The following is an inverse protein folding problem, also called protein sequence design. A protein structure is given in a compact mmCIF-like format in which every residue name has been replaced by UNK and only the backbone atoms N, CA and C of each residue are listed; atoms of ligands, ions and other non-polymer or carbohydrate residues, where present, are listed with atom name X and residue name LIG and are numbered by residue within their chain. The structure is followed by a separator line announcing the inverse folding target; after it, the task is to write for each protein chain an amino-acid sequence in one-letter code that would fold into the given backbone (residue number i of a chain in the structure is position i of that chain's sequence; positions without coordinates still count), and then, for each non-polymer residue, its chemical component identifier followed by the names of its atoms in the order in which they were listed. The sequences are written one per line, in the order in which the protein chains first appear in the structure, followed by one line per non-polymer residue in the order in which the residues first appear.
data_IF_071105189259
#
_entry.id   IF_071105189259
#
_cell.length_a   1.000
_cell.length_b   1.000
_cell.length_c   1.000
_cell.angle_alpha   90.00
_cell.angle_beta   90.00
_cell.angle_gamma   90.00
#
_symmetry.space_group_name_H-M   'P 1'
#
loop_
_entity.id
_entity.type
_entity.pdbx_description
1 polymer ?
#
# COMPACT_ATOMS: atom_id res chain seq x y z
N UNK A 1 -13.46 62.60 55.19
CA UNK A 1 -14.53 61.60 55.69
C UNK A 1 -14.31 60.65 54.87
N UNK A 2 -13.67 59.39 54.77
CA UNK A 2 -13.77 58.19 54.22
C UNK A 2 -13.64 58.28 52.51
N UNK A 3 -12.73 56.96 51.90
CA UNK A 3 -12.28 56.46 50.99
C UNK A 3 -13.78 56.25 49.97
N UNK A 4 -13.17 56.14 48.98
CA UNK A 4 -13.10 54.49 48.04
C UNK A 4 -12.84 55.27 46.14
N UNK A 5 -11.98 54.45 45.24
CA UNK A 5 -11.49 54.75 43.66
C UNK A 5 -12.53 53.44 43.47
N UNK A 6 -12.63 54.38 41.96
CA UNK A 6 -12.36 53.11 40.72
C UNK A 6 -12.78 54.11 39.26
N UNK A 7 -12.35 53.66 38.17
CA UNK A 7 -11.57 52.79 37.25
C UNK A 7 -11.07 53.12 36.38
N UNK A 8 -9.69 53.20 35.79
CA UNK A 8 -9.02 53.74 35.03
C UNK A 8 -9.53 53.82 33.08
N UNK A 9 -8.32 55.01 32.41
CA UNK A 9 -8.72 54.69 31.34
C UNK A 9 -7.71 53.66 30.40
N UNK A 10 -8.35 54.02 29.00
CA UNK A 10 -7.44 53.15 28.37
C UNK A 10 -8.38 53.27 27.02
N UNK A 11 -7.31 54.10 26.03
CA UNK A 11 -7.18 54.79 24.84
C UNK A 11 -6.83 53.95 23.59
N UNK A 12 -7.43 53.78 22.02
CA UNK A 12 -7.35 52.54 21.23
C UNK A 12 -6.26 53.13 20.04
N UNK A 13 -5.23 52.20 19.92
CA UNK A 13 -4.21 52.42 19.16
C UNK A 13 -4.61 52.09 17.28
N UNK A 14 -4.76 52.73 16.37
CA UNK A 14 -4.88 52.39 15.23
C UNK A 14 -3.64 51.50 14.39
N UNK A 15 -3.85 50.60 13.50
CA UNK A 15 -2.56 50.14 13.00
C UNK A 15 -3.37 49.81 11.51
N UNK A 16 -2.68 50.45 10.14
CA UNK A 16 -2.67 50.26 8.90
C UNK A 16 -1.86 49.08 8.58
N UNK A 17 -3.04 48.31 7.74
CA UNK A 17 -3.14 47.17 6.96
C UNK A 17 -2.34 47.27 5.41
N UNK A 18 -1.67 47.09 4.31
CA UNK A 18 -1.15 47.31 3.40
C UNK A 18 -1.88 46.20 2.56
N UNK A 19 -2.37 45.63 1.67
CA UNK A 19 -2.54 44.57 0.71
C UNK A 19 -1.74 44.77 -0.56
N UNK A 20 -0.76 43.99 -0.27
CA UNK A 20 -0.12 43.49 -1.55
C UNK A 20 -1.06 42.37 -2.53
N UNK A 21 -1.36 43.42 -3.94
CA UNK A 21 -2.34 42.02 -4.66
C UNK A 21 -1.19 41.55 -5.85
N UNK A 22 -1.16 40.14 -5.28
CA UNK A 22 -0.44 39.40 -6.25
C UNK A 22 -1.24 38.35 -7.40
N UNK A 23 -1.53 39.20 -8.53
CA UNK A 23 -2.49 38.36 -9.39
C UNK A 23 -1.61 37.10 -9.67
N UNK A 24 -1.45 35.93 -9.28
CA UNK A 24 -1.23 35.09 -9.85
C UNK A 24 -2.47 34.12 -10.83
N UNK A 25 -1.99 34.13 -12.42
CA UNK A 25 -3.21 33.60 -13.48
C UNK A 25 -3.56 32.23 -13.18
N UNK A 26 -4.10 31.89 -12.39
CA UNK A 26 -4.44 30.33 -12.27
C UNK A 26 -5.06 29.79 -13.48
N UNK A 27 -4.44 29.37 -14.89
CA UNK A 27 -5.37 28.86 -15.81
C UNK A 27 -5.58 27.40 -15.30
N UNK A 28 -6.92 27.31 -15.48
CA UNK A 28 -7.95 26.09 -15.00
C UNK A 28 -7.97 25.63 -16.09
N UNK A 29 -7.12 24.75 -16.99
CA UNK A 29 -7.59 23.68 -17.37
C UNK A 29 -7.78 22.46 -17.11
N UNK A 30 -9.06 21.84 -16.65
CA UNK A 30 -9.58 20.97 -16.18
C UNK A 30 -8.50 19.70 -17.12
N UNK A 31 -7.60 19.64 -16.16
CA UNK A 31 -6.79 18.11 -16.82
C UNK A 31 -7.45 17.04 -16.62
N UNK A 32 -8.40 16.52 -17.26
CA UNK A 32 -9.57 14.99 -17.24
C UNK A 32 -8.58 13.75 -16.83
N UNK A 33 -7.20 13.58 -16.19
CA UNK A 33 -6.71 12.55 -16.07
C UNK A 33 -7.15 12.55 -14.32
N UNK A 34 -7.28 11.40 -14.32
CA UNK A 34 -7.67 10.24 -12.93
C UNK A 34 -6.71 10.31 -12.68
N UNK A 35 -6.29 10.32 -11.06
CA UNK A 35 -5.12 9.67 -10.16
C UNK A 35 -5.52 8.38 -9.23
N UNK A 36 -4.34 7.70 -9.72
CA UNK A 36 -3.95 6.44 -8.91
C UNK A 36 -2.90 6.14 -7.95
N UNK A 37 -3.13 4.97 -7.73
CA UNK A 37 -2.32 4.60 -6.66
C UNK A 37 -1.56 3.20 -6.89
N UNK A 38 -0.55 2.99 -6.58
CA UNK A 38 0.18 1.59 -6.62
C UNK A 38 0.32 0.92 -4.79
N UNK A 39 -0.24 -0.04 -4.57
CA UNK A 39 -0.34 -0.26 -3.20
C UNK A 39 -1.56 0.27 -2.35
N UNK A 40 -1.49 0.34 -1.40
CA UNK A 40 -2.38 1.08 -0.21
C UNK A 40 -1.60 2.15 0.24
N UNK A 41 -0.77 1.57 0.84
CA UNK A 41 1.01 2.50 1.55
C UNK A 41 1.50 3.36 0.66
N UNK A 42 1.32 3.04 -0.84
CA UNK A 42 2.38 2.97 -1.61
C UNK A 42 3.81 2.28 -2.25
N UNK A 43 4.20 2.66 -3.43
CA UNK A 43 5.86 2.30 -3.94
C UNK A 43 6.42 3.98 -4.61
N UNK A 44 6.62 4.13 -4.00
CA UNK A 44 7.63 5.68 -4.76
C UNK A 44 8.73 5.25 -5.49
N UNK A 45 9.02 5.54 -6.18
CA UNK A 45 10.27 5.46 -7.30
C UNK A 45 10.20 4.65 -8.14
N UNK A 46 9.19 4.26 -8.32
CA UNK A 46 8.66 3.56 -9.98
C UNK A 46 8.40 4.57 -10.97
N UNK A 47 9.13 4.27 -11.89
CA UNK A 47 9.05 5.02 -13.13
C UNK A 47 7.31 4.66 -13.60
N UNK A 48 6.39 5.13 -13.86
CA UNK A 48 5.49 4.67 -14.78
C UNK A 48 5.23 5.39 -16.26
N UNK A 49 4.99 4.66 -17.24
CA UNK A 49 4.65 5.25 -18.25
C UNK A 49 3.15 4.53 -19.16
N UNK A 50 2.51 5.51 -19.45
CA UNK A 50 1.33 5.31 -20.25
C UNK A 50 1.44 5.80 -21.84
N UNK A 51 0.15 5.89 -22.52
CA UNK A 51 0.31 6.15 -23.92
C UNK A 51 0.74 7.57 -23.96
N UNK A 52 0.03 8.65 -22.85
CA UNK A 52 0.26 10.01 -22.78
C UNK A 52 1.51 10.48 -21.74
N UNK A 53 2.02 10.12 -21.12
CA UNK A 53 2.79 10.27 -20.49
C UNK A 53 4.19 8.93 -19.83
N UNK A 54 5.31 9.71 -19.30
CA UNK A 54 6.11 9.21 -18.08
C UNK A 54 5.93 9.83 -17.36
N UNK A 55 6.18 9.36 -15.88
CA UNK A 55 6.51 10.08 -14.92
C UNK A 55 7.16 9.27 -13.87
N UNK A 56 7.56 9.85 -12.30
CA UNK A 56 7.50 8.74 -11.55
C UNK A 56 7.16 8.68 -10.25
N UNK A 57 6.39 7.64 -9.17
CA UNK A 57 5.44 7.57 -8.91
C UNK A 57 5.99 8.29 -7.30
N UNK A 58 5.13 9.52 -6.88
CA UNK A 58 4.89 10.33 -5.72
C UNK A 58 5.90 9.24 -4.00
N UNK A 59 5.83 9.57 -2.73
CA UNK A 59 5.85 8.87 -2.31
C UNK A 59 5.01 8.26 -1.32
N UNK A 60 3.89 8.70 -2.06
CA UNK A 60 2.38 8.14 -1.56
C UNK A 60 2.04 6.68 -3.12
N UNK A 61 2.68 6.47 -3.95
CA UNK A 61 3.07 5.44 -4.68
C UNK A 61 1.57 6.09 -5.93
N UNK A 62 1.55 7.49 -5.93
CA UNK A 62 0.77 8.09 -6.40
C UNK A 62 1.24 8.30 -8.12
N UNK A 63 0.13 7.70 -8.89
CA UNK A 63 0.18 8.32 -10.81
C UNK A 63 -0.96 8.99 -11.32
N UNK A 64 -0.85 9.33 -12.46
CA UNK A 64 -1.40 10.08 -13.23
C UNK A 64 -2.08 9.66 -14.51
N UNK A 65 -2.90 9.17 -15.30
CA UNK A 65 -3.49 8.62 -16.51
C UNK A 65 -4.52 9.00 -16.87
N UNK A 66 -4.96 9.04 -17.92
CA UNK A 66 -6.41 8.82 -18.85
C UNK A 66 -7.34 7.64 -18.72
N UNK A 67 -8.60 7.67 -18.22
CA UNK A 67 -9.63 6.45 -18.19
C UNK A 67 -9.13 5.46 -19.23
N UNK A 68 -8.81 4.19 -19.61
CA UNK A 68 -8.75 2.93 -20.16
C UNK A 68 -7.17 2.99 -20.93
N UNK A 69 -6.18 3.93 -20.11
CA UNK A 69 -4.76 3.50 -20.21
C UNK A 69 -4.29 2.19 -19.40
N UNK A 70 -2.97 1.99 -19.79
CA UNK A 70 -2.77 0.89 -19.32
C UNK A 70 -1.46 0.98 -18.92
N UNK A 71 0.00 0.94 -17.52
CA UNK A 71 0.85 1.13 -17.05
C UNK A 71 2.00 0.04 -17.69
N UNK A 72 3.31 1.01 -18.39
CA UNK A 72 4.70 0.31 -18.14
C UNK A 72 5.65 0.53 -16.60
N UNK A 73 5.79 -0.55 -15.73
CA UNK A 73 6.40 -0.23 -14.62
C UNK A 73 7.73 -0.45 -14.86
N UNK A 74 8.52 0.32 -14.18
CA UNK A 74 10.04 0.34 -14.05
C UNK A 74 10.71 0.93 -12.76
N UNK A 75 12.11 -0.07 -12.23
CA UNK A 75 12.36 0.59 -11.49
C UNK A 75 13.89 1.00 -11.79
N UNK A 76 13.88 2.33 -11.98
CA UNK A 76 14.82 3.12 -12.97
C UNK A 76 14.94 2.25 -14.38
N UNK A 77 15.86 1.81 -14.87
CA UNK A 77 15.82 0.77 -16.21
C UNK A 77 15.08 -0.06 -16.25
N UNK A 78 15.53 -0.59 -14.77
CA UNK A 78 14.83 -2.59 -15.01
C UNK A 78 12.98 -2.20 -15.14
N UNK A 79 12.64 -3.20 -15.58
CA UNK A 79 11.14 -3.40 -15.98
C UNK A 79 10.75 -4.36 -14.95
N UNK A 80 9.63 -3.88 -14.25
CA UNK A 80 9.44 -4.71 -13.70
C UNK A 80 7.49 -4.95 -13.50
N UNK A 81 6.64 -4.31 -14.79
CA UNK A 81 5.73 -4.81 -14.73
C UNK A 81 5.20 -4.10 -16.45
N UNK A 82 4.26 -5.27 -16.93
CA UNK A 82 3.48 -4.26 -18.10
C UNK A 82 2.31 -4.37 -18.73
N UNK A 83 1.61 -3.44 -18.95
CA UNK A 83 0.23 -3.97 -19.70
C UNK A 83 -0.57 -3.98 -18.22
N UNK A 84 -0.22 -3.32 -17.27
CA UNK A 84 -1.44 -2.71 -16.10
C UNK A 84 -2.50 -1.91 -16.31
N UNK A 85 -3.34 -3.07 -16.19
CA UNK A 85 -4.93 -1.28 -15.85
C UNK A 85 -4.38 -0.31 -15.34
N UNK A 86 -4.74 1.14 -16.03
CA UNK A 86 -4.59 2.27 -14.79
C UNK A 86 -5.65 2.62 -14.34
N UNK A 87 -6.11 1.70 -12.89
CA UNK A 87 -7.24 2.41 -11.86
C UNK A 87 -6.44 3.22 -10.71
N UNK A 88 -7.83 3.18 -9.89
CA UNK A 88 -7.37 4.25 -9.13
C UNK A 88 -6.43 3.01 -7.72
N UNK A 89 -6.78 2.04 -7.64
CA UNK A 89 -5.93 1.23 -6.89
C UNK A 89 -4.98 -0.28 -7.98
N UNK A 90 -3.78 0.00 -8.12
CA UNK A 90 -3.04 -1.03 -8.96
C UNK A 90 -2.56 -1.31 -7.39
N UNK A 91 -2.34 -3.02 -7.33
CA UNK A 91 -1.90 -3.78 -6.28
C UNK A 91 -0.91 -4.72 -7.45
N UNK A 92 0.22 -5.28 -6.47
CA UNK A 92 1.24 -5.77 -7.13
C UNK A 92 0.46 -6.98 -8.13
N UNK A 93 -0.64 -8.06 -7.74
CA UNK A 93 -1.06 -8.78 -8.45
C UNK A 93 -1.72 -8.58 -9.49
N UNK A 94 -1.75 -7.03 -9.73
CA UNK A 94 -2.29 -6.42 -11.06
C UNK A 94 -1.57 -6.59 -12.04
N UNK A 95 0.05 -6.81 -11.49
CA UNK A 95 1.12 -6.87 -12.96
C UNK A 95 0.61 -7.84 -13.56
N UNK A 96 0.40 -8.95 -13.12
CA UNK A 96 0.71 -10.11 -13.89
C UNK A 96 -1.28 -10.74 -14.55
N UNK A 97 -1.41 -10.23 -15.86
CA UNK A 97 -2.38 -10.58 -16.89
C UNK A 97 -3.47 -11.87 -15.84
N UNK A 98 -2.55 -13.16 -15.61
CA UNK A 98 -3.22 -14.64 -15.18
C UNK A 98 -4.00 -14.28 -13.75
N UNK A 99 -3.61 -13.70 -12.75
CA UNK A 99 -3.71 -13.14 -11.69
C UNK A 99 -5.11 -12.38 -11.36
N UNK A 100 -4.94 -11.25 -12.69
CA UNK A 100 -6.23 -10.41 -13.06
C UNK A 100 -7.57 -10.86 -13.38
N UNK A 101 -7.42 -11.90 -14.14
CA UNK A 101 -8.21 -12.77 -14.59
C UNK A 101 -9.11 -13.23 -13.25
N UNK A 102 -7.82 -14.73 -12.52
CA UNK A 102 -8.37 -15.08 -10.93
C UNK A 102 -9.09 -14.12 -10.22
N UNK A 103 -8.75 -13.03 -10.31
CA UNK A 103 -9.58 -11.83 -9.01
C UNK A 103 -10.83 -11.93 -9.61
N UNK A 104 -11.34 -12.12 -10.40
CA UNK A 104 -12.49 -11.55 -11.17
C UNK A 104 -13.71 -13.08 -10.40
N UNK A 105 -12.80 -13.80 -9.86
CA UNK A 105 -14.13 -14.99 -9.35
C UNK A 105 -13.55 -14.93 -7.99
N UNK A 106 -14.89 -14.43 -7.18
CA UNK A 106 -14.64 -14.74 -6.16
C UNK A 106 -15.31 -15.86 -5.60
N UNK A 107 -14.23 -15.77 -4.36
CA UNK A 107 -15.10 -17.68 -3.56
C UNK A 107 -16.33 -17.24 -2.41
N UNK A 108 -17.08 -17.99 -1.93
CA UNK A 108 -17.57 -17.90 -0.86
C UNK A 108 -17.18 -18.07 0.49
N UNK A 109 -17.32 -17.45 1.65
CA UNK A 109 -17.10 -17.62 3.25
C UNK A 109 -18.20 -18.71 4.06
N UNK A 110 -17.80 -18.57 5.21
CA UNK A 110 -18.67 -19.26 5.97
C UNK A 110 -19.61 -19.16 6.28
N UNK A 111 -20.49 -17.84 5.72
CA UNK A 111 -21.48 -17.50 5.89
C UNK A 111 -22.29 -17.35 4.59
N UNK A 112 -21.76 -18.37 3.60
CA UNK A 112 -21.96 -18.28 2.09
C UNK A 112 -22.12 -17.02 1.20
N UNK A 113 -21.22 -15.67 1.54
CA UNK A 113 -21.60 -15.12 1.55
C UNK A 113 -20.35 -14.64 -0.14
N UNK A 114 -19.92 -13.84 -0.31
CA UNK A 114 -18.84 -13.70 -1.56
C UNK A 114 -18.05 -12.98 -0.86
N UNK A 115 -17.10 -13.57 -1.50
CA UNK A 115 -15.46 -12.69 -0.28
C UNK A 115 -14.23 -12.99 -1.10
N UNK A 116 -13.61 -11.51 -1.90
CA UNK A 116 -12.72 -11.90 -2.92
C UNK A 116 -11.60 -11.98 -1.60
N UNK A 117 -11.14 -11.86 -0.57
CA UNK A 117 -9.97 -12.07 0.20
C UNK A 117 -9.88 -13.51 0.20
N UNK A 118 -10.36 -14.60 0.06
CA UNK A 118 -9.83 -16.12 -0.16
C UNK A 118 -9.63 -16.00 -1.39
N UNK A 119 -9.76 -15.65 -2.55
CA UNK A 119 -9.41 -15.66 -3.93
C UNK A 119 -8.04 -14.91 -3.64
N UNK A 120 -7.81 -13.62 -3.22
CA UNK A 120 -6.77 -12.93 -2.71
C UNK A 120 -5.46 -13.89 -2.36
N UNK A 121 -5.93 -14.46 -1.25
CA UNK A 121 -5.07 -15.65 -0.18
C UNK A 121 -4.64 -16.79 -1.08
N UNK A 122 -5.32 -16.76 -1.97
CA UNK A 122 -5.11 -18.67 -2.76
C UNK A 122 -3.88 -17.71 -3.73
N UNK A 123 -4.24 -16.29 -4.32
CA UNK A 123 -3.21 -16.13 -5.40
C UNK A 123 -1.91 -15.75 -4.54
N UNK A 124 -1.86 -14.96 -3.30
CA UNK A 124 -0.78 -15.09 -2.91
C UNK A 124 0.49 -16.21 -2.30
N UNK A 125 0.11 -17.01 -3.04
CA UNK A 125 1.08 -18.53 -3.31
C UNK A 125 1.81 -18.30 -4.20
N UNK A 126 1.53 -17.27 -5.65
CA UNK A 126 2.72 -17.10 -7.06
C UNK A 126 3.45 -17.37 -6.48
N UNK A 127 4.33 -18.41 -6.94
CA UNK A 127 6.07 -17.87 -7.14
C UNK A 127 6.46 -16.56 -7.84
N UNK A 128 6.28 -16.48 -8.67
CA UNK A 128 6.20 -14.67 -9.64
C UNK A 128 5.92 -13.84 -8.56
N UNK A 129 4.70 -14.05 -8.39
CA UNK A 129 4.31 -12.51 -7.79
C UNK A 129 5.16 -12.27 -6.02
N UNK A 130 5.31 -13.43 -5.67
CA UNK A 130 6.28 -13.31 -4.40
C UNK A 130 7.64 -12.71 -4.82
N UNK A 131 8.78 -13.42 -5.73
CA UNK A 131 10.03 -13.27 -5.92
C UNK A 131 9.85 -11.49 -6.75
N UNK A 132 9.06 -11.14 -7.47
CA UNK A 132 8.50 -9.69 -7.50
C UNK A 132 8.14 -8.60 -6.40
N UNK A 133 7.57 -8.99 -5.48
CA UNK A 133 7.54 -8.77 -4.48
C UNK A 133 8.76 -7.97 -3.70
N UNK A 134 9.06 -9.74 -3.35
CA UNK A 134 10.51 -9.40 -2.83
C UNK A 134 11.59 -8.42 -3.23
N UNK A 135 12.02 -8.76 -4.58
CA UNK A 135 12.47 -7.81 -4.77
C UNK A 135 12.15 -6.07 -4.88
N UNK A 136 11.20 -5.80 -4.91
CA UNK A 136 10.79 -4.39 -4.78
C UNK A 136 10.80 -3.92 -3.23
N UNK A 137 10.67 -4.97 -2.40
CA UNK A 137 10.97 -4.57 -0.93
C UNK A 137 12.47 -5.00 -0.66
N UNK A 138 12.82 -5.30 -1.19
CA UNK A 138 14.72 -5.37 -1.00
C UNK A 138 15.14 -4.05 -1.40
N UNK A 139 14.81 -3.24 -2.53
CA UNK A 139 15.27 -1.96 -2.74
C UNK A 139 14.47 -0.65 -2.04
N UNK A 140 13.58 -1.40 -0.99
CA UNK A 140 13.48 -0.18 0.34
C UNK A 140 14.44 0.16 0.85
N UNK A 141 14.67 2.15 1.16
CA UNK A 141 15.28 2.72 1.75
C UNK A 141 15.49 1.82 3.09
N UNK A 142 14.81 1.68 4.15
CA UNK A 142 14.72 1.17 5.11
C UNK A 142 14.76 -0.69 4.90
N UNK A 143 15.41 -1.47 5.50
CA UNK A 143 15.63 -3.02 5.47
C UNK A 143 13.94 -3.23 6.07
N UNK A 144 13.06 -2.58 6.98
CA UNK A 144 12.48 -3.30 7.24
C UNK A 144 11.15 -1.70 6.82
N UNK A 145 9.79 -1.87 6.46
CA UNK A 145 8.80 -1.26 5.77
C UNK A 145 7.65 -1.03 7.22
N UNK A 146 7.58 -0.33 7.38
CA UNK A 146 6.87 -0.22 8.80
C UNK A 146 5.47 -0.26 8.72
N UNK A 147 4.48 -0.47 9.59
CA UNK A 147 2.89 -0.66 9.38
C UNK A 147 2.25 0.53 8.52
N UNK A 148 3.07 1.37 8.77
CA UNK A 148 1.64 2.75 7.87
C UNK A 148 2.62 3.42 6.65
N UNK A 149 3.33 2.63 6.40
CA UNK A 149 4.52 2.95 5.27
C UNK A 149 4.79 2.70 3.94
N UNK A 150 4.86 2.87 2.98
CA UNK A 150 4.98 1.91 1.85
C UNK A 150 6.25 1.78 1.33
N UNK A 151 6.86 1.45 0.24
CA UNK A 151 7.66 0.67 -0.13
C UNK A 151 8.84 2.42 -0.57
N UNK A 152 9.98 2.83 -0.27
CA UNK A 152 10.19 4.16 -0.21
C UNK A 152 11.87 4.07 -1.24
N UNK A 153 11.71 4.05 -2.78
CA UNK A 153 13.09 3.40 -3.56
C UNK A 153 13.56 4.96 -3.90
N UNK A 154 14.61 5.23 -3.22
CA UNK A 154 15.28 6.69 -3.21
C UNK A 154 15.95 6.84 -4.71
N UNK A 155 16.13 7.66 -4.79
CA UNK A 155 16.59 8.56 -6.03
C UNK A 155 18.56 7.61 -6.61
N UNK A 156 19.05 7.46 -5.05
CA UNK A 156 20.00 6.88 -5.12
C UNK A 156 20.14 5.61 -5.28
N UNK A 157 19.36 4.60 -4.98
CA UNK A 157 19.31 3.34 -4.94
C UNK A 157 18.75 3.51 -6.31
N UNK A 158 17.86 3.75 -7.26
CA UNK A 158 17.45 3.99 -8.64
C UNK A 158 19.01 4.12 -9.61
N UNK A 159 19.73 5.48 -8.99
CA UNK A 159 21.21 6.01 -9.85
C UNK A 159 21.79 4.58 -9.63
N UNK A 160 22.54 3.68 -8.50
CA UNK A 160 22.95 2.63 -8.09
C UNK A 160 22.61 1.43 -9.20
N UNK A 161 21.44 1.21 -9.29
CA UNK A 161 20.65 0.07 -9.82
C UNK A 161 21.07 0.64 -11.35
N UNK A 162 20.77 1.75 -11.79
CA UNK A 162 20.69 2.01 -13.46
C UNK A 162 22.25 2.01 -13.62
N UNK A 163 23.39 2.04 -13.15
CA UNK A 163 24.83 1.62 -13.23
C UNK A 163 24.96 0.43 -12.82
N UNK A 164 24.71 -0.47 -12.32
CA UNK A 164 24.42 -1.92 -12.17
C UNK A 164 23.93 -2.24 -13.16
N UNK A 165 22.48 -2.02 -14.03
CA UNK A 165 22.09 -2.70 -14.78
C UNK A 165 23.28 -2.43 -16.74
N UNK A 166 23.69 -0.99 -16.74
CA UNK A 166 24.62 -0.56 -17.71
C UNK A 166 26.00 -1.40 -17.57
N UNK A 167 26.18 -1.97 -16.56
CA UNK A 167 27.78 -2.66 -16.52
C UNK A 167 27.21 -3.60 -17.03
N UNK A 168 28.32 -4.63 -18.27
CA UNK A 168 28.20 -5.34 -19.04
C UNK A 168 28.83 -6.73 -18.10
N UNK A 169 28.96 -7.03 -17.00
CA UNK A 169 29.45 -7.84 -15.94
C UNK A 169 28.50 -8.35 -15.50
N UNK A 170 27.37 -7.97 -15.10
CA UNK A 170 26.27 -7.63 -14.73
C UNK A 170 24.59 -8.14 -14.91
N UNK A 171 23.84 -8.81 -14.90
CA UNK A 171 22.67 -9.04 -15.26
C UNK A 171 21.83 -7.52 -15.83
N UNK A 172 21.39 -7.34 -16.91
CA UNK A 172 20.62 -6.28 -17.08
C UNK A 172 18.68 -6.64 -16.96
N UNK A 173 18.72 -7.50 -16.94
CA UNK A 173 17.21 -8.42 -16.86
C UNK A 173 16.81 -9.48 -15.29
N UNK A 174 15.83 -9.24 -14.96
CA UNK A 174 15.38 -10.09 -14.01
C UNK A 174 14.47 -11.15 -14.26
N UNK A 175 14.20 -12.48 -14.27
CA UNK A 175 12.82 -13.22 -14.33
C UNK A 175 12.67 -13.65 -13.31
N UNK A 176 11.52 -13.12 -13.27
CA UNK A 176 10.90 -12.96 -11.52
C UNK A 176 10.59 -14.89 -11.32
N UNK A 177 10.20 -15.37 -13.23
CA UNK A 177 9.10 -16.48 -13.06
C UNK A 177 10.10 -17.68 -12.44
N UNK A 178 11.48 -17.74 -12.14
CA UNK A 178 12.25 -18.69 -12.09
C UNK A 178 11.95 -19.54 -10.48
N UNK A 179 11.97 -20.45 -10.07
CA UNK A 179 11.54 -21.21 -8.90
C UNK A 179 12.49 -20.74 -7.72
N UNK A 180 12.06 -20.41 -6.50
CA UNK A 180 12.23 -19.69 -5.33
C UNK A 180 13.78 -20.17 -4.89
N UNK A 181 14.79 -21.17 -4.92
CA UNK A 181 15.38 -21.47 -4.86
C UNK A 181 16.66 -21.14 -5.82
N UNK A 182 16.45 -21.20 -6.86
CA UNK A 182 17.30 -20.07 -7.62
C UNK A 182 17.47 -18.51 -7.64
N UNK A 183 15.89 -18.51 -7.42
CA UNK A 183 16.06 -16.64 -7.56
C UNK A 183 16.56 -16.16 -6.19
N UNK A 184 17.00 -17.33 -4.68
CA UNK A 184 17.38 -17.02 -4.00
C UNK A 184 18.94 -17.12 -3.64
N UNK A 185 19.60 -17.56 -4.60
CA UNK A 185 21.00 -18.19 -5.33
C UNK A 185 21.73 -17.01 -4.74
N UNK A 186 22.98 -17.04 -4.48
CA UNK A 186 24.00 -16.10 -4.61
C UNK A 186 24.08 -15.40 -6.11
N UNK A 187 24.37 -16.07 -6.72
CA UNK A 187 24.96 -15.87 -8.23
C UNK A 187 23.13 -15.26 -9.12
N UNK A 188 22.41 -15.38 -8.11
CA UNK A 188 21.23 -15.05 -9.01
C UNK A 188 21.11 -13.42 -9.42
N UNK A 189 20.24 -13.30 -10.96
CA UNK A 189 20.71 -11.97 -10.61
C UNK A 189 19.92 -10.94 -9.80
N UNK A 190 19.03 -11.07 -8.98
CA UNK A 190 18.39 -10.20 -8.22
C UNK A 190 19.56 -9.97 -6.92
N UNK A 191 19.92 -10.75 -6.64
CA UNK A 191 21.16 -10.60 -5.50
C UNK A 191 22.50 -10.05 -6.35
N UNK A 192 22.83 -10.36 -7.46
CA UNK A 192 23.79 -9.32 -8.14
C UNK A 192 23.58 -7.91 -8.50
N UNK A 193 22.59 -8.04 -8.52
CA UNK A 193 21.98 -6.37 -9.01
C UNK A 193 21.84 -5.49 -7.49
N UNK A 194 21.55 -6.46 -6.25
CA UNK A 194 21.47 -5.96 -4.70
C UNK A 194 22.27 -5.76 -4.18
N UNK A 195 23.84 -6.47 -4.67
CA UNK A 195 25.32 -6.15 -3.94
C UNK A 195 25.87 -5.21 -4.87
N UNK A 196 25.52 -4.70 -6.24
CA UNK A 196 25.50 -3.17 -6.23
C UNK A 196 25.34 -2.25 -5.78
N UNK A 197 24.06 -1.90 -4.91
CA UNK A 197 23.32 -0.91 -4.53
C UNK A 197 23.90 -0.96 -2.50
N UNK A 198 24.13 0.41 -2.37
CA UNK A 198 24.22 0.79 -1.42
C UNK A 198 22.99 1.45 -0.47
N UNK A 199 22.66 0.84 0.25
CA UNK A 199 20.81 1.75 1.52
C UNK A 199 22.04 2.52 2.33
N UNK A 200 22.66 2.71 2.25
CA UNK A 200 23.29 4.18 3.20
C UNK A 200 23.45 5.48 2.30
N UNK A 201 23.37 6.51 2.86
CA UNK A 201 24.02 8.04 2.64
C UNK A 201 25.12 8.01 1.56
N UNK A 202 25.70 8.31 1.19
CA UNK A 202 27.04 9.19 0.18
C UNK A 202 27.80 9.44 1.02
N UNK A 203 29.08 8.57 1.13
CA UNK A 203 30.31 8.78 2.31
C UNK A 203 29.75 8.05 3.49
N UNK A 204 29.35 7.23 3.39
CA UNK A 204 29.11 6.16 4.70
C UNK A 204 30.50 5.22 4.53
N UNK A 205 30.90 4.36 5.53
CA UNK A 205 31.81 3.83 5.27
C UNK A 205 31.73 2.44 5.04
N UNK A 206 30.06 2.15 4.89
CA UNK A 206 29.82 0.86 4.63
C UNK A 206 29.53 0.90 3.18
N UNK A 207 29.38 1.67 2.12
CA UNK A 207 29.37 2.41 1.02
C UNK A 207 31.08 2.43 0.18
N UNK A 208 31.70 1.81 0.92
CA UNK A 208 33.36 1.61 0.26
C UNK A 208 33.01 0.12 -0.37
N UNK A 209 34.40 0.14 -0.87
CA UNK A 209 35.02 -1.44 -1.38
C UNK A 209 35.04 -1.89 0.18
N UNK A 210 35.06 -3.38 0.31
CA UNK A 210 35.69 -4.24 1.29
C UNK A 210 37.22 -3.89 1.23
N UNK A 211 37.65 -3.85 2.26
CA UNK A 211 39.16 -3.70 2.66
C UNK A 211 39.59 -5.68 2.40
N UNK A 212 40.41 -5.52 1.63
CA UNK A 212 40.99 -6.92 1.07
C UNK A 212 41.74 -7.47 2.08
N UNK A 213 41.98 -8.93 1.62
CA UNK A 213 42.79 -9.65 2.57
C UNK A 213 44.05 -9.31 3.13
N UNK A 214 45.19 -8.87 1.80
CA UNK A 214 46.41 -8.09 2.06
C UNK A 214 46.35 -6.75 2.37
N UNK A 215 44.93 -5.90 2.65
CA UNK A 215 45.31 -4.70 3.23
C UNK A 215 45.05 -4.84 4.98
N UNK A 216 44.56 -6.03 5.07
CA UNK A 216 44.24 -6.64 6.98
C UNK A 216 45.40 -6.95 6.99
N UNK A 217 46.48 -7.92 6.24
CA UNK A 217 47.51 -8.61 6.76
C UNK A 217 48.56 -7.50 6.99
N UNK A 218 48.72 -6.70 5.34
CA UNK A 218 49.65 -5.77 6.51
C UNK A 218 49.32 -4.56 7.46
N UNK A 219 48.13 -4.65 8.24
CA UNK A 219 48.01 -3.58 8.87
C UNK A 219 48.36 -4.29 10.02
N UNK A 220 48.57 -3.23 11.07
CA UNK A 220 49.79 -3.35 12.90
C UNK A 220 48.49 -3.83 13.27
N UNK A 221 48.92 -4.58 14.34
CA UNK A 221 48.22 -5.59 14.79
C UNK A 221 47.42 -4.26 16.35
N UNK A 222 46.25 -4.31 16.45
CA UNK A 222 45.80 -3.47 17.81
C UNK A 222 46.77 -4.17 19.20
N UNK A 223 47.51 -3.04 19.64
CA UNK A 223 48.03 -3.42 20.85
C UNK A 223 46.76 -3.58 22.20
N UNK A 224 47.45 -4.07 23.58
CA UNK A 224 46.53 -4.87 24.11
C UNK A 224 46.48 -4.07 25.64
N UNK A 225 47.16 -3.30 25.26
CA UNK A 225 46.85 -1.93 26.12
C UNK A 225 46.12 -0.84 25.40
N UNK A 226 45.33 -0.17 25.96
CA UNK A 226 44.51 0.79 25.73
C UNK A 226 45.04 2.10 25.80
N UNK A 227 46.61 2.17 26.46
CA UNK A 227 47.18 3.69 26.55
C UNK A 227 47.88 3.69 25.09
N UNK A 228 48.32 2.65 24.82
CA UNK A 228 49.48 2.17 23.50
C UNK A 228 48.11 2.50 21.92
N UNK A 229 47.07 2.59 21.86
CA UNK A 229 46.36 2.70 20.88
C UNK A 229 46.47 4.50 20.19
N UNK A 230 47.03 4.14 19.03
CA UNK A 230 47.45 5.86 18.17
C UNK A 230 45.85 5.87 17.43
N UNK A 231 45.29 6.72 17.76
CA UNK A 231 43.99 6.91 17.35
C UNK A 231 43.92 7.51 15.72
N UNK A 232 45.41 7.62 15.13
CA UNK A 232 45.40 7.71 13.63
C UNK A 232 45.89 6.57 12.92
N UNK A 233 45.96 5.32 13.68
CA UNK A 233 46.96 4.43 12.99
C UNK A 233 45.55 3.46 12.25
N UNK A 234 44.94 2.73 11.67
CA UNK A 234 44.03 2.23 11.15
C UNK A 234 44.67 0.60 11.42
N UNK A 235 44.18 -0.23 12.75
CA UNK A 235 44.70 -1.36 12.96
C UNK A 235 43.86 -2.57 12.10
N UNK A 236 44.38 -4.12 11.86
CA UNK A 236 44.05 -5.10 11.53
C UNK A 236 42.62 -5.26 11.92
N UNK A 237 42.44 -5.03 13.19
CA UNK A 237 41.35 -5.46 13.72
C UNK A 237 40.09 -4.89 13.15
N UNK A 238 40.71 -3.21 12.54
CA UNK A 238 39.32 -2.61 12.39
C UNK A 238 38.97 -2.42 10.83
N UNK A 239 40.14 -3.14 10.03
CA UNK A 239 39.81 -3.44 8.64
C UNK A 239 39.24 -4.61 8.13
N UNK A 240 39.27 -5.45 9.87
CA UNK A 240 38.64 -7.01 10.05
C UNK A 240 37.18 -6.52 9.84
N UNK A 241 36.71 -5.90 11.06
CA UNK A 241 35.17 -5.65 11.83
C UNK A 241 34.80 -4.78 10.63
N UNK A 242 35.33 -3.62 9.59
CA UNK A 242 35.06 -2.88 8.74
C UNK A 242 34.18 -3.73 7.52
N UNK A 243 35.24 -4.60 7.16
CA UNK A 243 35.14 -5.79 6.14
C UNK A 243 33.94 -6.30 6.37
N UNK A 244 33.79 -6.87 7.84
CA UNK A 244 32.46 -7.72 7.91
C UNK A 244 31.39 -7.05 8.10
N UNK A 245 31.56 -5.75 8.63
CA UNK A 245 30.24 -4.95 8.14
C UNK A 245 30.00 -4.27 6.98
N UNK A 246 30.93 -3.91 5.98
CA UNK A 246 30.47 -3.52 4.58
C UNK A 246 29.65 -4.97 4.02
N UNK A 247 30.07 -6.56 4.03
CA UNK A 247 29.82 -7.66 3.75
C UNK A 247 28.31 -8.09 4.50
N UNK A 248 27.75 -7.55 5.64
CA UNK A 248 26.83 -7.38 6.27
C UNK A 248 25.72 -6.65 5.80
N UNK A 249 26.31 -5.25 5.28
CA UNK A 249 25.46 -4.11 4.63
C UNK A 249 24.89 -4.90 3.51
N UNK A 250 25.29 -5.45 2.51
CA UNK A 250 25.04 -5.65 1.75
C UNK A 250 23.72 -6.70 1.60
N UNK A 251 22.50 -6.37 0.85
CA UNK A 251 21.53 -7.10 1.07
C UNK A 251 21.39 -8.09 0.08
N UNK A 252 20.28 -9.28 0.69
CA UNK A 252 20.15 -10.24 -0.31
C UNK A 252 18.51 -10.09 0.06
N UNK A 253 18.32 -11.18 -1.36
CA UNK A 253 16.94 -11.51 -1.30
C UNK A 253 16.05 -12.61 -0.09
N UNK A 254 17.04 -13.54 0.43
CA UNK A 254 16.83 -14.01 1.54
C UNK A 254 16.11 -13.05 3.04
N UNK A 255 16.66 -11.73 2.94
CA UNK A 255 16.28 -10.82 4.00
C UNK A 255 15.13 -10.52 3.75
N UNK A 256 14.11 -10.91 3.01
CA UNK A 256 12.85 -10.64 2.96
C UNK A 256 12.52 -12.11 2.12
N UNK A 257 11.93 -12.93 3.08
CA UNK A 257 11.89 -14.65 2.96
C UNK A 257 10.22 -14.02 2.10
N UNK A 258 9.83 -15.32 1.83
CA UNK A 258 8.18 -15.71 1.01
C UNK A 258 6.93 -14.95 1.99
N UNK A 259 7.31 -15.52 2.95
CA UNK A 259 6.36 -14.92 4.25
C UNK A 259 6.21 -13.94 4.48
N UNK A 260 6.99 -12.87 4.95
CA UNK A 260 7.09 -11.55 4.84
C UNK A 260 6.74 -10.54 3.56
N UNK A 261 7.07 -11.22 2.13
CA UNK A 261 6.60 -10.70 1.26
C UNK A 261 4.73 -10.53 1.18
N UNK A 262 4.41 -12.08 1.15
CA UNK A 262 3.06 -12.54 1.84
C UNK A 262 1.94 -11.91 3.06
N UNK A 263 2.71 -10.81 3.92
CA UNK A 263 2.39 -10.96 4.98
C UNK A 263 1.92 -9.24 4.20
N UNK A 264 2.93 -8.35 3.64
CA UNK A 264 3.01 -7.42 3.51
C UNK A 264 1.80 -6.99 2.20
N UNK A 265 1.82 -7.87 1.19
CA UNK A 265 0.84 -8.49 0.58
C UNK A 265 -0.31 -7.58 0.60
N UNK A 266 -1.21 -9.27 2.05
CA UNK A 266 -2.16 -8.92 2.98
C UNK A 266 -2.24 -7.71 3.28
N UNK A 267 -1.54 -7.01 4.18
CA UNK A 267 -1.69 -5.93 4.31
C UNK A 267 -2.28 -4.86 3.68
N UNK A 268 -1.50 -4.75 2.30
CA UNK A 268 -1.61 -3.53 1.29
C UNK A 268 -3.25 -3.98 0.49
N UNK A 269 -3.58 -5.30 0.55
CA UNK A 269 -5.03 -5.54 0.02
C UNK A 269 -5.80 -5.58 1.05
N UNK A 270 -5.71 -5.38 2.19
CA UNK A 270 -6.73 -4.78 2.98
C UNK A 270 -7.03 -3.83 3.13
N UNK A 271 -5.41 -2.76 3.13
CA UNK A 271 -5.23 -1.75 2.88
C UNK A 271 -6.30 -0.62 1.33
N UNK A 272 -6.45 -1.27 0.60
CA UNK A 272 -7.03 -0.90 -0.49
C UNK A 272 -8.57 -1.19 -0.14
N UNK A 273 -9.02 -2.21 0.16
CA UNK A 273 -9.98 -3.05 0.35
C UNK A 273 -11.25 -1.80 1.55
N UNK A 274 -10.19 -1.52 2.53
CA UNK A 274 -10.66 -0.63 3.63
C UNK A 274 -10.82 1.07 2.89
N UNK A 275 -9.88 1.19 1.92
CA UNK A 275 -9.91 2.78 1.35
C UNK A 275 -11.32 2.55 0.06
N UNK A 276 -11.47 1.72 -0.33
CA UNK A 276 -12.56 1.15 -1.46
C UNK A 276 -13.96 2.03 -0.14
N UNK A 277 -13.82 0.74 0.58
CA UNK A 277 -15.42 0.46 1.42
C UNK A 277 -15.58 1.71 2.41
N UNK A 278 -14.69 2.64 2.62
CA UNK A 278 -14.88 4.04 3.49
C UNK A 278 -15.22 4.82 2.44
N UNK A 279 -15.43 4.47 0.97
CA UNK A 279 -16.16 5.71 0.43
C UNK A 279 -18.28 4.89 0.51
N UNK A 280 -18.19 3.86 0.59
CA UNK A 280 -19.72 3.52 1.04
C UNK A 280 -20.20 2.93 2.37
N UNK A 281 -21.55 3.22 2.26
CA UNK A 281 -22.37 3.22 3.78
C UNK A 281 -23.69 3.32 3.33
N UNK A 282 -24.46 2.35 4.50
CA UNK A 282 -25.80 2.18 4.40
C UNK A 282 -26.80 3.13 5.29
N UNK A 283 -27.37 3.60 4.58
CA UNK A 283 -28.39 4.41 4.78
C UNK A 283 -28.63 4.90 6.41
N UNK A 284 -28.92 3.61 7.33
CA UNK A 284 -28.78 3.13 8.69
C UNK A 284 -27.38 2.48 9.20
N UNK A 285 -27.19 2.41 9.94
CA UNK A 285 -26.29 1.29 10.70
C UNK A 285 -26.99 0.71 12.40
N UNK A 286 -27.76 1.10 12.90
CA UNK A 286 -28.74 0.57 13.68
C UNK A 286 -30.55 1.00 13.31
N UNK A 287 -31.05 0.20 13.24
CA UNK A 287 -32.25 0.08 13.78
C UNK A 287 -33.27 -0.57 14.62
N UNK A 288 -34.31 -0.12 14.88
CA UNK A 288 -34.80 -0.11 16.28
C UNK A 288 -36.61 -0.45 15.81
N UNK A 289 -37.51 -1.57 15.58
CA UNK A 289 -38.56 -1.73 15.13
C UNK A 289 -39.33 -2.80 16.29
N UNK A 290 -40.07 -1.80 16.34
CA UNK A 290 -41.46 -3.05 17.69
C UNK A 290 -41.58 -4.38 16.80
N UNK A 291 -41.83 -5.38 17.61
CA UNK A 291 -41.92 -7.14 16.88
C UNK A 291 -43.58 -7.05 16.22
N UNK A 292 -44.63 -5.89 16.41
CA UNK A 292 -45.69 -5.43 15.74
C UNK A 292 -45.39 -4.99 14.63
N UNK A 293 -44.35 -4.60 14.07
CA UNK A 293 -43.79 -3.80 12.67
C UNK A 293 -43.36 -4.72 11.84
N UNK A 294 -44.16 -5.98 10.97
CA UNK A 294 -43.63 -6.65 10.53
C UNK A 294 -43.72 -6.27 8.78
N UNK A 295 -43.39 -4.87 8.73
CA UNK A 295 -43.84 -4.18 7.40
C UNK A 295 -42.44 -3.99 6.93
N UNK A 296 -41.81 -4.66 5.25
CA UNK A 296 -40.96 -3.98 4.84
C UNK A 296 -40.34 -3.33 5.36
N UNK A 297 -38.63 -3.37 5.51
CA UNK A 297 -37.73 -2.12 5.79
C UNK A 297 -37.04 -2.15 4.47
N UNK A 298 -36.31 -0.83 3.82
CA UNK A 298 -35.55 -0.61 3.07
C UNK A 298 -34.32 0.16 3.71
N UNK A 299 -32.95 -0.49 3.57
CA UNK A 299 -31.50 -0.04 3.81
C UNK A 299 -30.85 0.06 2.36
N UNK A 300 -30.52 1.22 1.79
CA UNK A 300 -30.00 1.78 1.00
C UNK A 300 -28.41 1.61 0.97
N UNK A 301 -27.78 1.51 -0.20
CA UNK A 301 -26.01 1.31 0.34
C UNK A 301 -26.47 2.86 -0.94
N UNK A 302 -24.78 3.38 -0.30
CA UNK A 302 -24.70 4.64 -0.94
C UNK A 302 -23.27 4.88 -0.94
N UNK A 303 -23.10 5.72 -1.19
CA UNK A 303 -21.70 6.28 -1.93
C UNK A 303 -21.49 7.57 -1.50
N UNK A 304 -20.10 8.10 -0.48
CA UNK A 304 -19.70 9.35 -0.21
C UNK A 304 -19.22 10.37 -1.74
N UNK A 305 -20.40 11.30 -1.83
CA UNK A 305 -19.68 11.79 -3.03
C UNK A 305 -19.72 11.36 -4.30
N UNK A 306 -20.55 11.27 -4.84
CA UNK A 306 -21.14 10.78 -6.42
C UNK A 306 -22.03 9.79 -5.91
N UNK A 307 -22.11 9.09 -7.64
CA UNK A 307 -23.33 8.35 -7.95
C UNK A 307 -23.01 6.68 -7.19
N UNK A 308 -24.07 6.16 -6.85
CA UNK A 308 -23.81 4.63 -6.30
C UNK A 308 -23.74 3.33 -8.17
N UNK A 309 -22.87 3.23 -8.22
CA UNK A 309 -22.57 2.37 -9.10
C UNK A 309 -22.17 0.90 -8.37
N UNK A 310 -22.91 -0.47 -8.79
CA UNK A 310 -22.88 -1.83 -8.24
C UNK A 310 -22.34 -1.97 -9.58
N UNK A 311 -21.60 -3.60 -9.87
CA UNK A 311 -21.40 -4.42 -10.57
C UNK A 311 -22.94 -5.49 -10.59
N UNK A 312 -22.83 -5.68 -12.34
CA UNK A 312 -24.17 -6.69 -12.53
C UNK A 312 -24.23 -7.68 -11.37
N UNK A 313 -25.20 -8.25 -10.42
CA UNK A 313 -25.90 -9.00 -9.78
C UNK A 313 -24.63 -8.88 -8.44
N UNK A 314 -24.28 -7.51 -7.91
CA UNK A 314 -22.84 -7.63 -7.09
C UNK A 314 -23.37 -7.07 -5.85
N UNK A 315 -24.47 -7.75 -5.68
CA UNK A 315 -25.36 -7.54 -3.89
C UNK A 315 -25.80 -8.48 -3.55
N UNK A 316 -25.28 -8.96 -2.19
CA UNK A 316 -26.44 -10.18 -1.76
C UNK A 316 -26.45 -9.46 -0.19
N UNK A 317 -26.94 -10.45 0.52
CA UNK A 317 -27.36 -10.28 1.80
C UNK A 317 -28.18 -11.17 2.59
N UNK A 318 -27.37 -11.18 3.91
CA UNK A 318 -28.38 -12.46 4.75
C UNK A 318 -28.06 -11.51 6.27
N UNK A 319 -29.34 -12.59 7.21
CA UNK A 319 -29.74 -12.02 8.32
C UNK A 319 -28.59 -13.19 9.75
N UNK A 320 -27.92 -12.78 10.41
CA UNK A 320 -27.38 -13.57 11.10
C UNK A 320 -28.34 -14.59 12.31
N UNK A 321 -29.41 -13.89 12.36
CA UNK A 321 -30.69 -14.83 12.69
C UNK A 321 -31.49 -14.46 11.85
N UNK A 322 -32.42 -15.72 11.04
CA UNK A 322 -33.33 -15.66 10.39
C UNK A 322 -34.45 -15.75 10.64
N UNK A 323 -34.65 -16.34 11.85
CA UNK A 323 -35.98 -16.16 13.19
C UNK A 323 -36.42 -14.74 13.30
N UNK A 324 -35.39 -13.87 13.46
CA UNK A 324 -35.76 -12.68 14.19
C UNK A 324 -35.73 -11.76 13.68
N UNK A 325 -35.18 -11.31 11.99
CA UNK A 325 -35.41 -10.66 10.95
C UNK A 325 -34.46 -11.43 9.87
N UNK A 326 -35.91 -11.28 9.27
CA UNK A 326 -35.66 -11.97 7.73
C UNK A 326 -35.34 -11.33 6.62
N UNK A 327 -34.32 -11.19 5.60
CA UNK A 327 -34.05 -10.58 4.69
C UNK A 327 -34.89 -11.27 3.08
N UNK A 328 -35.52 -10.38 2.84
CA UNK A 328 -36.33 -10.38 1.65
C UNK A 328 -35.89 -10.34 0.47
N UNK A 329 -35.07 -9.35 -0.28
CA UNK A 329 -35.11 -9.41 -1.20
C UNK A 329 -33.82 -8.10 -1.58
N UNK A 330 -32.84 -8.27 -2.38
CA UNK A 330 -31.81 -6.91 -2.58
C UNK A 330 -31.71 -6.72 -4.13
N UNK A 331 -31.40 -5.50 -4.36
CA UNK A 331 -31.55 -4.81 -5.67
C UNK A 331 -29.91 -4.19 -6.13
N UNK A 332 -29.43 -4.70 -6.83
CA UNK A 332 -28.13 -3.98 -7.41
C UNK A 332 -28.22 -2.49 -8.02
N UNK A 333 -29.37 -2.66 -8.88
CA UNK A 333 -29.73 -1.57 -9.54
C UNK A 333 -29.80 -0.57 -9.43
N UNK A 334 -31.09 -0.54 -8.11
CA UNK A 334 -31.38 0.31 -7.28
C UNK A 334 -30.46 0.38 -5.47
N UNK A 335 -29.91 -0.43 -5.84
CA UNK A 335 -28.53 -0.40 -4.54
C UNK A 335 -29.53 -0.04 -3.22
N UNK A 336 -30.33 -1.31 -2.86
CA UNK A 336 -30.54 -1.43 -1.47
C UNK A 336 -30.62 -2.84 -1.46
N UNK A 337 -30.95 -3.29 0.12
CA UNK A 337 -31.82 -4.44 0.58
C UNK A 337 -32.83 -4.26 1.30
N UNK A 338 -34.31 -4.99 1.69
CA UNK A 338 -34.91 -5.41 2.05
C UNK A 338 -34.93 -6.34 2.90
N UNK A 339 -35.34 -6.38 4.16
CA UNK A 339 -35.77 -6.56 5.28
C UNK A 339 -37.05 -6.72 6.14
N UNK A 340 -37.70 -7.20 7.10
CA UNK A 340 -38.68 -7.30 7.81
C UNK A 340 -38.29 -8.37 9.24
N UNK A 341 -39.53 -7.76 10.29
CA UNK A 341 -38.86 -8.25 11.51
C UNK A 341 -39.88 -9.45 11.71
N UNK A 342 -39.32 -10.64 12.19
CA UNK A 342 -40.10 -11.74 12.62
C UNK A 342 -40.29 -12.32 13.88
N UNK A 343 -39.09 -11.83 14.66
CA UNK A 343 -38.58 -11.98 16.16
C UNK A 343 -39.47 -11.80 17.00
N UNK A 344 -39.18 -11.79 18.48
CA UNK A 344 -40.12 -11.66 19.85
C UNK A 344 -39.32 -10.21 20.14
N UNK A 345 -39.90 -9.19 21.30
CA UNK A 345 -39.41 -8.11 21.94
C UNK A 345 -38.08 -8.57 22.51
N UNK A 346 -36.64 -7.48 22.13
CA UNK A 346 -35.82 -8.36 23.06
C UNK A 346 -34.64 -8.95 21.95
N UNK A 347 -35.13 -9.45 21.05
CA UNK A 347 -34.58 -9.86 19.52
C UNK A 347 -33.37 -9.24 19.02
N UNK A 348 -32.62 -9.72 18.34
CA UNK A 348 -31.44 -8.97 17.91
C UNK A 348 -31.14 -9.95 16.30
N UNK A 349 -30.82 -9.13 15.65
CA UNK A 349 -30.22 -9.31 14.33
C UNK A 349 -29.15 -8.22 13.70
N UNK A 350 -28.09 -9.15 13.16
CA UNK A 350 -27.41 -8.29 12.05
C UNK A 350 -27.46 -8.89 10.62
N UNK A 351 -27.95 -7.53 9.53
CA UNK A 351 -27.96 -8.10 8.42
C UNK A 351 -26.68 -7.97 7.70
N UNK A 352 -25.99 -8.48 6.95
CA UNK A 352 -25.18 -8.53 6.77
C UNK A 352 -25.09 -8.20 4.53
N UNK A 353 -24.76 -6.98 4.52
CA UNK A 353 -25.05 -6.86 3.33
C UNK A 353 -23.48 -6.95 2.53
N UNK A 354 -23.15 -7.70 1.19
CA UNK A 354 -22.33 -7.66 0.08
C UNK A 354 -22.63 -6.84 -0.28
N UNK A 355 -21.59 -6.05 -1.38
CA UNK A 355 -21.75 -5.66 -2.63
C UNK A 355 -20.24 -5.52 -3.20
N UNK A 356 -20.14 -5.82 -4.64
CA UNK A 356 -19.56 -5.58 -5.34
C UNK A 356 -19.41 -4.07 -5.93
N UNK A 357 -18.88 -2.89 -6.08
CA UNK A 357 -18.20 -1.76 -6.44
C UNK A 357 -18.30 -2.38 -8.16
N UNK A 358 -18.68 -0.95 -8.89
CA UNK A 358 -18.34 -0.94 -10.21
C UNK A 358 -16.52 -0.73 -10.65
N UNK A 359 -16.23 -1.78 -11.17
CA UNK A 359 -14.66 -1.06 -12.00
C UNK A 359 -13.60 -2.02 -10.91
N UNK A 360 -14.29 -2.38 -10.03
CA UNK A 360 -13.24 -3.25 -8.97
C UNK A 360 -13.74 -4.64 -8.69
N UNK A 361 -12.77 -5.58 -8.55
CA UNK A 361 -13.32 -7.33 -7.92
C UNK A 361 -13.91 -7.07 -6.91
N UNK A 362 -13.33 -6.23 -5.67
CA UNK A 362 -13.50 -6.58 -4.45
C UNK A 362 -14.89 -6.47 -3.88
N UNK A 363 -15.42 -7.62 -2.96
CA UNK A 363 -16.13 -7.08 -2.23
C UNK A 363 -16.35 -6.12 -1.29
N UNK A 364 -17.29 -5.39 -0.76
CA UNK A 364 -17.34 -4.91 0.23
C UNK A 364 -18.73 -5.30 0.99
N UNK A 365 -18.11 -5.76 2.55
CA UNK A 365 -19.29 -5.95 3.32
C UNK A 365 -19.05 -4.70 4.39
N UNK A 366 -20.90 -4.84 4.27
CA UNK A 366 -21.44 -3.88 5.69
C UNK A 366 -22.25 -4.47 6.52
N UNK A 367 -22.97 -4.49 8.00
CA UNK A 367 -23.77 -4.60 8.82
C UNK A 367 -24.39 -3.57 9.07
N UNK A 368 -26.12 -4.23 9.10
CA UNK A 368 -26.65 -3.33 10.02
C UNK A 368 -27.55 -4.00 11.26
N UNK A 369 -27.20 -3.29 12.39
CA UNK A 369 -27.85 -3.86 13.73
C UNK A 369 -29.42 -3.55 13.74
N UNK A 370 -30.23 -4.92 13.57
CA UNK A 370 -31.98 -4.70 13.75
C UNK A 370 -31.80 -4.76 15.24
N UNK A 371 -32.48 -4.25 16.01
CA UNK A 371 -32.92 -4.19 17.51
C UNK A 371 -34.35 -4.12 17.57
N UNK A 372 -35.15 -5.53 18.01
CA UNK A 372 -36.94 -5.47 18.56
C UNK A 372 -37.01 -5.21 19.48
N UNK A 373 -37.62 -4.15 19.17
CA UNK A 373 -38.63 -3.58 21.17
C UNK A 373 -39.72 -4.10 20.76
N UNK A 374 -40.33 -3.51 22.01
CA UNK A 374 -41.97 -4.29 22.29
C UNK A 374 -42.92 -3.55 21.57
#
# INVERSE_FOLDING_TARGET
MELVHLRRLLLPLFTTLVLSACSDGGGSGSDDTLAGQIQSHGVSGLTYTTNSRESTTDAQGKFRYYPGETLMLKVGALPVADTVPAKEFVSILDFQPELREALETSKVDSQNLKDHALTESTLLNNQELLNRTRFLMALNWTEVIQDDEGIDIRPRVIAQLNAALDDPELPSTIDFSIPSAEFEAEDSAANQLLASICFHKKGDQLCGKPPTEAEIENAPERPENDDDIDPDETYKQDLKSLRERILQAVRTIEDIDAQGAKEYLIKELAGITNAIGRKYYLSDHIASHSASDTALKTIAIRKVGGDMAINKNGVEAISTRPQDVAVHTWSWQEAYVEYFVDGEPGGESEVLINFKPENDYRWIRKSLRVLITE
#
